data_IF_804255347596
#
_entry.id   IF_804255347596
#
_cell.length_a   1.000
_cell.length_b   1.000
_cell.length_c   1.000
_cell.angle_alpha   90.00
_cell.angle_beta   90.00
_cell.angle_gamma   90.00
#
_symmetry.space_group_name_H-M   'P 1'
#
loop_
_entity.id
_entity.type
_entity.pdbx_description
1 polymer ?
#
# COMPACT_ATOMS: atom_id res chain seq x y z
N UNK A 1 54.20 -9.62 13.67
CA UNK A 1 53.03 -8.58 13.37
C UNK A 1 52.16 -9.48 13.03
N UNK A 2 51.24 -9.40 13.75
CA UNK A 2 49.85 -10.02 13.82
C UNK A 2 48.97 -10.09 12.64
N UNK A 3 48.54 -10.41 11.48
CA UNK A 3 47.66 -10.42 10.37
C UNK A 3 46.52 -9.08 10.59
N UNK A 4 46.49 -7.97 9.99
CA UNK A 4 45.43 -7.38 9.94
C UNK A 4 44.03 -8.19 9.72
N UNK A 5 42.87 -7.89 10.81
CA UNK A 5 41.60 -8.21 11.12
C UNK A 5 41.64 -9.78 11.60
N UNK A 6 42.69 -10.64 11.89
CA UNK A 6 42.60 -11.87 13.13
C UNK A 6 41.52 -12.08 14.06
N UNK A 7 40.65 -10.68 14.25
CA UNK A 7 39.24 -10.96 15.25
C UNK A 7 38.19 -11.63 13.86
N UNK A 8 38.24 -11.70 12.61
CA UNK A 8 37.43 -12.02 11.90
C UNK A 8 37.56 -13.77 11.59
N UNK A 9 38.76 -14.08 12.11
CA UNK A 9 39.43 -15.97 12.26
C UNK A 9 39.13 -15.91 13.13
N UNK A 10 39.82 -15.51 14.12
CA UNK A 10 39.61 -16.76 15.28
C UNK A 10 38.31 -16.50 16.45
N UNK A 11 37.59 -17.56 16.65
CA UNK A 11 36.52 -17.55 17.43
C UNK A 11 37.03 -17.13 18.68
N UNK A 12 36.31 -16.10 19.11
CA UNK A 12 37.02 -15.69 20.97
C UNK A 12 36.48 -16.47 21.83
N UNK A 13 35.63 -17.44 21.96
CA UNK A 13 34.65 -17.84 22.76
C UNK A 13 34.14 -19.49 22.14
N UNK A 14 34.09 -20.50 21.95
CA UNK A 14 33.78 -21.53 22.02
C UNK A 14 32.28 -21.41 21.85
N UNK A 15 31.39 -21.71 20.66
CA UNK A 15 30.25 -22.40 20.49
C UNK A 15 29.22 -23.08 21.41
N UNK A 16 28.85 -22.44 22.77
CA UNK A 16 28.12 -23.42 23.23
C UNK A 16 26.83 -23.17 23.21
N UNK A 17 25.79 -24.06 23.52
CA UNK A 17 24.57 -24.04 23.41
C UNK A 17 23.89 -22.63 24.46
N UNK A 18 24.66 -22.42 25.70
CA UNK A 18 24.46 -21.19 26.43
C UNK A 18 24.81 -19.76 26.36
N UNK A 19 25.44 -20.25 24.80
CA UNK A 19 25.26 -18.71 23.88
C UNK A 19 24.27 -18.57 23.53
N UNK A 20 24.05 -19.58 22.32
CA UNK A 20 23.03 -19.76 21.27
C UNK A 20 21.64 -19.21 22.44
N UNK A 21 21.49 -19.80 23.45
CA UNK A 21 20.11 -20.04 24.12
C UNK A 21 19.76 -18.03 24.45
N UNK A 22 21.36 -17.85 25.30
CA UNK A 22 21.35 -16.30 25.15
C UNK A 22 20.86 -15.15 24.17
N UNK A 23 21.61 -15.43 22.87
CA UNK A 23 21.40 -14.78 21.55
C UNK A 23 19.65 -15.02 21.36
N UNK A 24 19.03 -15.94 21.28
CA UNK A 24 18.00 -16.11 20.67
C UNK A 24 16.82 -15.45 21.86
N UNK A 25 17.03 -15.57 22.89
CA UNK A 25 16.31 -14.75 23.63
C UNK A 25 16.50 -13.50 23.71
N UNK A 26 18.29 -12.35 23.36
CA UNK A 26 18.05 -11.36 23.18
C UNK A 26 17.26 -11.17 21.94
N UNK A 27 17.44 -11.99 21.29
CA UNK A 27 16.75 -11.56 20.26
C UNK A 27 15.34 -11.58 20.17
N UNK A 28 14.95 -12.57 20.63
CA UNK A 28 13.37 -12.39 20.86
C UNK A 28 12.73 -11.27 21.60
N UNK A 29 13.50 -10.78 22.72
CA UNK A 29 13.08 -9.81 23.26
C UNK A 29 13.51 -8.31 22.85
N UNK A 30 14.34 -8.57 21.84
CA UNK A 30 14.66 -7.01 20.92
C UNK A 30 13.34 -7.08 20.02
N UNK A 31 13.07 -7.97 19.22
CA UNK A 31 11.91 -8.13 18.07
C UNK A 31 10.83 -7.92 18.48
N UNK A 32 10.24 -8.36 20.16
CA UNK A 32 9.12 -8.10 20.64
C UNK A 32 9.42 -6.80 21.03
N UNK A 33 10.23 -6.03 21.71
CA UNK A 33 10.56 -4.29 22.01
C UNK A 33 10.31 -3.82 20.56
N UNK A 34 10.60 -4.13 19.85
CA UNK A 34 10.87 -3.30 18.34
C UNK A 34 9.19 -3.47 17.72
N UNK A 35 8.64 -4.38 17.86
CA UNK A 35 7.45 -4.71 17.56
C UNK A 35 6.19 -3.59 17.90
N UNK A 36 6.28 -3.97 19.65
CA UNK A 36 5.55 -3.07 20.49
C UNK A 36 5.75 -1.50 20.45
N UNK A 37 7.42 -1.09 20.25
CA UNK A 37 7.56 0.17 19.55
C UNK A 37 6.87 1.11 18.69
N UNK A 38 6.64 -0.05 17.37
CA UNK A 38 6.44 0.06 16.19
C UNK A 38 4.77 0.40 16.22
N UNK A 39 4.07 -0.57 16.95
CA UNK A 39 2.39 -0.23 17.07
C UNK A 39 2.32 1.10 17.53
N UNK A 40 3.21 1.27 19.00
CA UNK A 40 2.78 2.30 19.42
C UNK A 40 3.19 3.95 18.88
N UNK A 41 4.71 3.47 18.12
CA UNK A 41 4.78 4.85 17.97
C UNK A 41 4.00 5.30 16.37
N UNK A 42 3.80 4.15 15.58
CA UNK A 42 3.46 4.08 14.07
C UNK A 42 3.70 4.62 13.51
N UNK A 43 5.68 4.52 13.29
CA UNK A 43 6.10 5.35 12.58
C UNK A 43 6.35 5.50 10.91
N UNK A 44 5.25 5.05 10.17
CA UNK A 44 5.22 4.96 8.48
C UNK A 44 4.93 6.09 8.20
N UNK A 45 4.69 6.95 8.39
CA UNK A 45 4.72 8.77 7.67
C UNK A 45 6.25 9.14 8.08
N UNK A 46 6.68 8.86 9.01
CA UNK A 46 8.35 9.38 9.11
C UNK A 46 9.35 8.40 8.50
N UNK A 47 8.90 7.41 8.57
CA UNK A 47 9.87 6.42 7.49
C UNK A 47 9.70 6.50 5.61
N UNK A 48 8.45 6.89 5.52
CA UNK A 48 7.99 7.23 4.17
C UNK A 48 8.99 8.35 3.47
N UNK A 49 9.04 9.15 4.28
CA UNK A 49 9.77 10.86 4.55
C UNK A 49 11.64 10.32 4.28
N UNK A 50 11.83 9.16 5.01
CA UNK A 50 13.39 8.54 4.60
C UNK A 50 13.50 7.82 3.60
N UNK A 51 12.55 7.48 2.82
CA UNK A 51 12.77 6.96 1.62
C UNK A 51 13.48 7.58 0.55
N UNK A 52 14.95 7.17 -0.26
CA UNK A 52 15.29 7.70 -1.06
C UNK A 52 14.34 8.10 -2.61
N UNK A 53 12.80 6.58 -2.68
CA UNK A 53 12.02 6.71 -3.70
C UNK A 53 11.45 7.95 -3.37
N UNK A 54 10.97 8.27 -2.57
CA UNK A 54 9.82 9.08 -1.95
C UNK A 54 10.85 10.43 -2.20
N UNK A 55 11.81 10.48 -2.01
CA UNK A 55 12.88 11.67 -2.26
C UNK A 55 13.25 12.58 -3.55
N UNK A 56 13.28 11.23 -4.55
CA UNK A 56 14.38 11.66 -5.59
C UNK A 56 13.33 11.24 -6.73
N UNK A 57 11.98 10.78 -6.71
CA UNK A 57 11.08 10.02 -7.86
C UNK A 57 9.68 10.93 -7.41
N UNK A 58 9.16 12.18 -7.74
CA UNK A 58 7.69 13.04 -7.84
C UNK A 58 6.72 12.03 -7.47
N UNK A 59 5.90 11.81 -7.05
CA UNK A 59 4.67 11.21 -6.86
C UNK A 59 3.91 10.42 -5.52
N UNK A 60 3.16 9.25 -6.37
CA UNK A 60 2.84 8.61 -4.91
C UNK A 60 3.83 7.99 -4.08
N UNK A 61 3.74 8.64 -2.41
CA UNK A 61 4.71 7.86 -1.38
C UNK A 61 4.28 6.83 -1.44
N UNK A 62 5.79 5.99 -1.21
CA UNK A 62 6.11 4.78 -1.31
C UNK A 62 6.36 4.25 0.45
N UNK A 63 5.72 3.90 1.05
CA UNK A 63 6.24 3.42 2.65
C UNK A 63 7.06 2.41 2.65
N UNK A 64 7.94 1.92 3.47
CA UNK A 64 8.06 0.52 3.20
C UNK A 64 7.62 -0.95 3.61
N UNK A 65 6.17 -0.34 4.21
CA UNK A 65 5.34 -1.08 4.23
C UNK A 65 3.86 -1.31 3.74
N UNK A 66 4.10 -0.20 2.59
CA UNK A 66 2.73 -0.12 2.23
C UNK A 66 2.56 1.91 2.29
N UNK A 67 1.45 2.23 1.55
CA UNK A 67 1.07 3.15 1.28
C UNK A 67 0.30 3.68 3.08
N UNK A 68 0.21 4.96 3.03
CA UNK A 68 -0.62 5.27 4.58
C UNK A 68 -2.20 5.39 4.18
N UNK A 69 -2.82 4.54 4.22
CA UNK A 69 -4.00 3.77 4.24
C UNK A 69 -5.08 5.31 4.10
N UNK A 70 -5.05 6.37 4.99
CA UNK A 70 -5.30 7.14 5.22
C UNK A 70 -5.71 8.56 3.99
N UNK A 71 -4.37 8.31 2.99
CA UNK A 71 -3.76 9.16 2.07
C UNK A 71 -4.35 8.45 0.71
N UNK A 72 -3.47 7.14 0.72
CA UNK A 72 -3.40 6.63 -0.27
C UNK A 72 -3.50 4.68 -0.01
N UNK A 73 -3.16 4.56 -0.70
CA UNK A 73 -3.21 2.55 -0.32
C UNK A 73 -2.98 2.21 -1.69
N UNK A 74 -1.89 0.91 -1.53
CA UNK A 74 -1.46 0.06 -2.69
C UNK A 74 -2.47 -1.33 -2.64
N UNK A 75 -2.79 -1.00 -3.71
CA UNK A 75 -3.43 -2.44 -3.62
C UNK A 75 -2.89 -4.08 -4.04
N UNK A 76 -3.43 -4.52 -3.31
CA UNK A 76 -2.64 -6.46 -3.36
C UNK A 76 -3.86 -7.14 -4.25
N UNK A 77 -3.40 -7.65 -5.60
CA UNK A 77 -4.11 -8.21 -6.30
C UNK A 77 -4.04 -10.10 -5.69
N UNK A 78 -3.42 -9.76 -4.08
CA UNK A 78 -3.12 -11.52 -3.85
C UNK A 78 -4.55 -11.79 -2.42
N UNK A 79 -4.61 -10.23 -2.20
CA UNK A 79 -4.84 -10.71 -1.19
C UNK A 79 -6.55 -9.39 -1.07
N UNK A 80 -7.13 -9.74 -2.46
CA UNK A 80 -8.31 -8.55 -2.48
C UNK A 80 -9.22 -8.44 -1.21
N UNK A 81 -9.88 -9.24 -0.81
CA UNK A 81 -11.27 -9.56 0.43
C UNK A 81 -10.24 -8.79 1.80
N UNK A 82 -8.88 -9.21 2.05
CA UNK A 82 -8.90 -9.22 3.10
C UNK A 82 -8.11 -7.31 3.09
N UNK A 83 -7.67 -6.64 2.09
CA UNK A 83 -7.27 -5.30 1.39
C UNK A 83 -8.52 -4.60 1.62
N UNK A 84 -9.53 -4.83 1.07
CA UNK A 84 -11.21 -3.88 1.20
C UNK A 84 -11.09 -4.06 3.03
N UNK A 85 -11.45 -5.18 3.24
CA UNK A 85 -12.40 -4.85 4.46
C UNK A 85 -11.16 -4.18 5.53
N UNK A 86 -10.35 -4.38 5.34
CA UNK A 86 -8.79 -3.16 6.53
C UNK A 86 -8.08 -2.22 6.11
N UNK A 87 -8.88 -1.59 4.97
CA UNK A 87 -8.49 -0.60 4.06
C UNK A 87 -9.14 0.50 4.19
N UNK A 88 -9.37 1.62 3.29
CA UNK A 88 -9.95 2.53 2.92
C UNK A 88 -11.38 2.67 3.02
N UNK A 89 -11.45 1.34 1.91
CA UNK A 89 -12.80 0.93 1.73
C UNK A 89 -13.81 0.38 3.25
N UNK A 90 -13.13 0.20 4.17
CA UNK A 90 -13.74 -0.89 5.26
C UNK A 90 -14.04 0.64 6.06
N UNK A 91 -13.19 1.53 6.16
CA UNK A 91 -13.56 3.31 7.08
C UNK A 91 -13.99 4.21 6.12
N UNK A 92 -15.05 3.69 4.71
CA UNK A 92 -15.90 4.70 4.50
C UNK A 92 -16.85 5.10 5.11
N UNK A 93 -17.15 6.24 5.20
CA UNK A 93 -18.50 7.02 5.97
C UNK A 93 -20.02 6.40 5.14
N UNK A 94 -20.46 5.51 6.12
CA UNK A 94 -22.23 5.34 5.46
C UNK A 94 -22.55 6.71 4.62
N UNK A 95 -22.48 7.63 4.95
CA UNK A 95 -23.17 9.34 4.52
C UNK A 95 -22.69 9.72 3.42
N UNK A 96 -21.29 9.02 2.93
CA UNK A 96 -20.58 9.43 1.44
C UNK A 96 -21.45 8.88 0.00
N UNK A 97 -21.32 9.50 -0.59
CA UNK A 97 -21.56 8.66 -2.26
C UNK A 97 -20.58 8.47 -2.56
N UNK A 98 -20.25 7.52 -2.41
CA UNK A 98 -18.98 6.55 -3.10
C UNK A 98 -19.02 6.44 -4.55
N UNK A 99 -17.74 7.03 -5.11
CA UNK A 99 -17.13 6.77 -6.59
C UNK A 99 -15.77 6.14 -6.23
N UNK A 100 -16.08 4.69 -7.14
CA UNK A 100 -15.45 3.81 -7.50
C UNK A 100 -14.29 4.05 -9.18
N UNK A 101 -13.26 4.90 -8.81
CA UNK A 101 -12.07 4.93 -10.03
C UNK A 101 -10.97 3.65 -10.08
N UNK A 102 -11.66 2.82 -11.71
CA UNK A 102 -10.85 1.66 -11.58
C UNK A 102 -10.02 2.20 -13.22
N UNK A 103 -8.65 1.72 -13.02
CA UNK A 103 -8.51 1.65 -14.50
C UNK A 103 -6.78 1.05 -14.18
N UNK A 104 -5.95 1.78 -14.93
CA UNK A 104 -4.61 1.55 -14.69
C UNK A 104 -3.50 2.37 -14.40
N UNK A 105 -2.37 2.15 -15.03
CA UNK A 105 -1.48 3.22 -14.26
C UNK A 105 -1.47 5.04 -14.21
N UNK A 106 -2.55 5.26 -15.58
CA UNK A 106 -3.06 6.60 -15.32
C UNK A 106 -3.68 6.84 -13.94
N UNK A 107 -4.81 6.08 -13.78
CA UNK A 107 -6.06 6.04 -12.41
C UNK A 107 -5.01 6.31 -11.53
N UNK A 108 -3.99 4.97 -11.36
CA UNK A 108 -2.97 5.19 -10.04
C UNK A 108 -2.64 6.31 -9.79
N UNK A 109 -2.03 7.12 -10.47
CA UNK A 109 -1.37 8.04 -10.60
C UNK A 109 0.13 8.34 -10.41
N UNK A 110 0.60 7.54 -11.49
CA UNK A 110 2.10 7.10 -11.74
C UNK A 110 2.46 8.81 -11.93
N UNK A 111 3.58 8.48 -10.93
CA UNK A 111 4.41 9.98 -10.45
C UNK A 111 3.43 11.24 -10.32
N UNK A 112 2.13 11.14 -9.85
CA UNK A 112 1.28 11.86 -9.16
C UNK A 112 1.53 11.74 -7.77
N UNK A 113 1.27 12.63 -7.05
CA UNK A 113 0.53 12.80 -5.51
C UNK A 113 -0.67 12.64 -5.56
N UNK A 114 -1.16 11.60 -4.24
CA UNK A 114 -2.69 11.07 -3.81
C UNK A 114 -3.72 12.44 -4.49
N UNK A 115 -3.20 13.61 -4.01
CA UNK A 115 -4.06 14.70 -3.96
C UNK A 115 -4.06 15.36 -5.81
N UNK A 116 -3.29 14.94 -6.55
CA UNK A 116 -2.89 15.65 -8.36
C UNK A 116 -3.25 14.33 -8.73
N UNK A 117 -3.72 13.17 -8.53
CA UNK A 117 -4.91 12.09 -9.13
C UNK A 117 -6.03 12.47 -9.22
N UNK A 118 -6.65 12.22 -10.08
CA UNK A 118 -7.78 12.18 -10.74
C UNK A 118 -9.17 12.05 -8.91
N UNK A 119 -8.95 11.12 -8.20
CA UNK A 119 -9.33 10.56 -7.40
C UNK A 119 -9.59 12.14 -6.18
N UNK A 120 -7.91 12.23 -6.21
CA UNK A 120 -7.55 13.75 -5.26
C UNK A 120 -8.22 15.14 -6.01
N UNK A 121 -8.73 14.94 -7.00
CA UNK A 121 -8.64 16.10 -7.86
C UNK A 121 -10.62 16.55 -7.84
N UNK A 122 -11.01 15.44 -7.98
CA UNK A 122 -12.76 15.04 -7.30
C UNK A 122 -13.22 15.26 -5.85
N UNK A 123 -12.18 14.47 -5.06
CA UNK A 123 -12.23 15.12 -3.20
C UNK A 123 -12.18 16.28 -3.27
N UNK A 124 -11.42 17.21 -3.89
CA UNK A 124 -10.90 18.39 -3.44
C UNK A 124 -12.00 19.46 -4.00
N UNK A 125 -13.15 19.33 -5.17
CA UNK A 125 -13.96 20.00 -5.17
C UNK A 125 -15.35 19.78 -4.71
N UNK A 126 -14.72 19.05 -3.32
CA UNK A 126 -16.04 18.83 -2.18
C UNK A 126 -17.75 19.19 -2.75
N UNK A 127 -17.81 17.74 -3.79
CA UNK A 127 -19.03 17.66 -4.55
C UNK A 127 -20.14 17.00 -3.83
N UNK A 128 -21.58 17.64 -4.09
CA UNK A 128 -22.65 16.67 -3.28
C UNK A 128 -23.25 15.91 -4.73
N UNK A 129 -23.58 14.85 -4.32
CA UNK A 129 -24.57 14.02 -5.12
C UNK A 129 -25.47 13.50 -4.00
N UNK A 130 -27.18 13.38 -4.49
CA UNK A 130 -27.88 13.05 -3.49
C UNK A 130 -27.88 13.35 -2.09
N UNK A 131 -27.26 14.54 -2.16
CA UNK A 131 -27.29 14.99 -0.77
C UNK A 131 -26.67 14.70 0.62
N UNK A 132 -25.39 13.63 -0.28
CA UNK A 132 -24.67 12.89 0.34
C UNK A 132 -23.07 13.76 -0.48
N UNK A 133 -21.99 14.39 0.75
CA UNK A 133 -20.67 14.27 0.16
C UNK A 133 -19.49 13.26 -0.80
N UNK A 134 -19.72 13.60 -1.79
CA UNK A 134 -18.87 12.38 -2.63
C UNK A 134 -17.40 12.20 -2.43
N UNK A 135 -17.05 11.20 -2.25
CA UNK A 135 -16.11 10.89 -2.23
C UNK A 135 -15.62 9.79 -2.71
N UNK A 136 -14.58 10.18 -3.42
CA UNK A 136 -13.75 9.36 -4.44
C UNK A 136 -12.43 8.20 -3.99
N UNK A 137 -12.71 7.24 -4.44
CA UNK A 137 -11.46 6.38 -3.80
C UNK A 137 -10.84 5.57 -5.40
N UNK A 138 -9.39 5.55 -4.87
CA UNK A 138 -8.72 5.20 -6.20
C UNK A 138 -8.16 4.19 -6.78
N UNK A 139 -8.85 3.11 -7.09
CA UNK A 139 -8.49 1.31 -7.14
C UNK A 139 -7.84 1.44 -8.53
N UNK A 140 -6.73 2.03 -9.04
CA UNK A 140 -6.04 2.52 -10.28
C UNK A 140 -5.07 1.52 -9.57
N UNK A 141 -4.68 0.57 -10.35
CA UNK A 141 -3.06 -0.25 -10.68
C UNK A 141 -2.21 -0.20 -11.67
N UNK A 142 -1.37 -0.39 -11.47
CA UNK A 142 0.26 0.13 -13.05
C UNK A 142 0.28 -1.15 -13.70
N UNK A 143 -1.05 -1.93 -14.36
CA UNK A 143 -1.00 -2.74 -15.18
C UNK A 143 -2.18 -2.36 -15.63
N UNK A 144 -2.24 -2.35 -17.58
CA UNK A 144 -3.06 -2.64 -18.52
C UNK A 144 -3.82 -3.50 -18.77
N UNK A 145 -4.77 -4.26 -18.37
CA UNK A 145 -5.01 -5.46 -17.61
C UNK A 145 -6.75 -5.47 -17.75
N UNK A 146 -7.86 -6.16 -19.02
CA UNK A 146 -9.11 -5.98 -17.93
C UNK A 146 -9.61 -6.58 -17.18
N UNK A 147 -8.39 -8.01 -17.14
CA UNK A 147 -9.39 -9.66 -16.63
C UNK A 147 -8.65 -8.77 -15.04
N UNK A 148 -7.59 -7.82 -14.46
CA UNK A 148 -7.04 -7.09 -13.25
C UNK A 148 -8.74 -6.46 -13.22
N UNK A 149 -9.17 -5.06 -13.80
CA UNK A 149 -9.70 -4.63 -13.44
C UNK A 149 -11.30 -5.20 -13.01
N UNK A 150 -11.65 -6.00 -13.97
CA UNK A 150 -12.73 -6.84 -13.31
C UNK A 150 -12.86 -7.66 -12.13
N UNK A 151 -11.68 -8.22 -12.47
CA UNK A 151 -10.82 -8.95 -10.77
C UNK A 151 -11.42 -7.73 -9.49
N UNK A 152 -10.90 -6.41 -9.55
CA UNK A 152 -10.88 -5.44 -8.87
C UNK A 152 -12.63 -5.11 -8.31
N UNK A 153 -13.24 -4.98 -9.79
CA UNK A 153 -14.42 -4.42 -9.19
C UNK A 153 -15.62 -6.18 -8.62
N UNK A 154 -15.15 -6.90 -9.04
CA UNK A 154 -15.91 -8.29 -8.54
C UNK A 154 -15.66 -8.18 -7.11
N UNK A 155 -14.80 -8.05 -6.90
CA UNK A 155 -13.85 -7.49 -5.10
C UNK A 155 -14.45 -6.42 -4.85
N UNK A 156 -14.97 -5.37 -5.09
CA UNK A 156 -15.49 -3.95 -4.69
C UNK A 156 -17.31 -4.70 -4.66
N UNK A 157 -17.48 -5.07 -5.45
CA UNK A 157 -19.32 -5.33 -5.44
C UNK A 157 -19.54 -6.50 -4.71
N UNK A 158 -18.93 -7.04 -4.38
CA UNK A 158 -19.15 -8.24 -3.34
C UNK A 158 -19.11 -7.57 -1.33
N UNK A 159 -17.81 -7.26 -1.62
CA UNK A 159 -17.94 -6.11 -0.35
C UNK A 159 -19.14 -5.46 0.07
N UNK A 160 -18.97 -4.94 1.79
CA UNK A 160 -20.06 -3.55 1.84
C UNK A 160 -18.85 -2.46 2.55
N UNK A 161 -18.90 -1.38 2.51
CA UNK A 161 -20.24 -0.63 1.79
C UNK A 161 -20.07 -0.60 0.51
N UNK A 162 -20.60 -0.94 -0.77
CA UNK A 162 -21.18 -0.85 -2.39
C UNK A 162 -20.57 0.62 -2.89
N UNK A 163 -20.11 0.84 -4.06
CA UNK A 163 -20.14 2.57 -4.55
C UNK A 163 -21.32 2.43 -4.95
N UNK A 164 -21.53 3.14 -4.93
CA UNK A 164 -22.59 3.96 -5.58
C UNK A 164 -22.45 4.82 -7.11
N UNK A 165 -21.30 5.04 -7.29
CA UNK A 165 -21.08 5.22 -8.93
C UNK A 165 -19.69 4.40 -9.38
N UNK A 166 -19.23 4.15 -10.28
CA UNK A 166 -18.05 3.23 -10.93
C UNK A 166 -18.08 4.50 -12.07
N UNK A 167 -16.64 4.37 -11.95
CA UNK A 167 -15.62 5.05 -13.30
C UNK A 167 -14.32 4.08 -13.61
N UNK A 168 -14.93 3.77 -14.27
CA UNK A 168 -14.03 2.82 -15.25
C UNK A 168 -12.82 3.62 -16.53
N UNK A 169 -11.68 3.68 -16.17
CA UNK A 169 -11.02 4.50 -16.98
C UNK A 169 -10.33 2.85 -17.83
N UNK A 170 -10.49 2.91 -18.77
CA UNK A 170 -10.21 1.81 -20.12
C UNK A 170 -8.99 2.79 -21.31
N UNK A 171 -8.22 2.24 -21.11
CA UNK A 171 -7.35 2.54 -22.96
C UNK A 171 -7.52 1.47 -23.97
N UNK A 172 -7.31 1.71 -24.97
CA UNK A 172 -7.41 0.86 -25.88
C UNK A 172 -6.16 -0.30 -25.78
N UNK A 173 -5.33 -0.22 -25.20
CA UNK A 173 -4.27 -1.33 -25.01
C UNK A 173 -4.62 -2.49 -23.98
N UNK A 174 -5.65 -1.95 -23.26
CA UNK A 174 -6.02 -2.75 -21.81
C UNK A 174 -6.65 -4.04 -22.65
N UNK A 175 -7.28 -4.18 -23.90
CA UNK A 175 -8.34 -5.08 -25.01
C UNK A 175 -6.84 -5.84 -25.78
N UNK A 176 -5.56 -5.46 -25.44
CA UNK A 176 -4.80 -6.65 -25.65
C UNK A 176 -4.08 -7.72 -25.47
N UNK A 177 -4.43 -8.80 -26.50
CA UNK A 177 -4.57 -10.76 -25.64
C UNK A 177 -3.52 -10.92 -24.90
N UNK A 178 -2.35 -10.19 -25.20
CA UNK A 178 -0.74 -10.53 -24.37
C UNK A 178 -0.86 -10.10 -23.42
N UNK A 179 -1.59 -9.10 -22.49
CA UNK A 179 -1.59 -8.52 -21.29
C UNK A 179 -2.61 -8.53 -20.43
N UNK A 180 -3.64 -9.86 -20.91
CA UNK A 180 -4.65 -9.65 -20.13
C UNK A 180 -3.89 -10.87 -18.77
N UNK A 181 -2.73 -11.39 -18.18
CA UNK A 181 -2.55 -12.32 -17.88
C UNK A 181 -1.01 -11.78 -17.11
N UNK A 182 -0.38 -11.24 -17.27
CA UNK A 182 0.80 -10.38 -16.95
C UNK A 182 0.89 -9.50 -15.78
#
# INVERSE_FOLDING_TARGET
>A
PSPPFQWLYTPVRPFTWGFVARVVVKAAILFAALNVAFALLKPLPALGRLSAYNTLLPGRERLPYGENPAESYNLSLYNLPAMMASHTWAAADEREFRVLLVGDSSVWGILLRPEDTLAGQINRLDLRADGRPVRAYNFGYPTMSLLKDLTLLDAALREEPKPDLILWLLTLESFAARDQLD
#
